data_IF_630104579554
#
_entry.id   IF_630104579554
#
_cell.length_a   1.000
_cell.length_b   1.000
_cell.length_c   1.000
_cell.angle_alpha   90.00
_cell.angle_beta   90.00
_cell.angle_gamma   90.00
#
_symmetry.space_group_name_H-M   'P 1'
#
loop_
_entity.id
_entity.type
_entity.pdbx_description
1 polymer ?
#
# COMPACT_ATOMS: atom_id res chain seq x y z
N UNK A 1 43.00 -0.66 60.94
CA UNK A 1 44.32 -0.47 59.76
C UNK A 1 44.56 -0.98 58.65
N UNK A 2 44.81 -2.48 58.38
CA UNK A 2 44.69 -3.16 57.34
C UNK A 2 43.81 -2.65 56.37
N UNK A 3 42.65 -2.25 56.17
CA UNK A 3 41.67 -1.42 55.57
C UNK A 3 42.14 -0.63 54.79
N UNK A 4 43.17 0.37 55.29
CA UNK A 4 44.04 1.34 54.25
C UNK A 4 44.56 0.72 52.75
N UNK A 5 45.04 -0.46 53.18
CA UNK A 5 45.83 -1.25 51.95
C UNK A 5 45.12 -1.99 51.72
N UNK A 6 43.81 -2.13 51.50
CA UNK A 6 42.35 -2.45 50.68
C UNK A 6 42.17 -1.61 49.86
N UNK A 7 42.06 -0.35 50.09
CA UNK A 7 41.41 1.04 49.70
C UNK A 7 42.23 0.67 48.48
N UNK A 8 41.57 1.55 47.30
CA UNK A 8 41.87 2.45 46.05
C UNK A 8 42.91 3.89 46.36
N UNK A 9 44.01 3.61 45.43
CA UNK A 9 44.91 4.68 45.40
C UNK A 9 44.02 6.05 45.57
N UNK A 10 42.98 6.26 44.31
CA UNK A 10 41.89 6.98 44.46
C UNK A 10 41.40 7.39 45.34
N UNK A 11 41.02 6.56 45.99
CA UNK A 11 39.92 6.77 47.37
C UNK A 11 40.64 7.34 48.48
N UNK A 12 41.93 6.37 48.57
CA UNK A 12 42.93 6.96 49.76
C UNK A 12 43.22 8.77 49.02
N UNK A 13 43.26 9.00 47.93
CA UNK A 13 43.57 10.49 47.92
C UNK A 13 42.66 11.59 48.30
N UNK A 14 41.22 11.29 47.82
CA UNK A 14 40.12 11.86 48.43
C UNK A 14 39.61 11.82 49.97
N UNK A 15 40.40 10.91 50.02
CA UNK A 15 39.66 10.68 51.40
C UNK A 15 41.14 11.57 52.42
N UNK A 16 42.28 11.70 51.60
CA UNK A 16 43.52 12.95 52.31
C UNK A 16 43.25 14.27 52.02
N UNK A 17 42.51 14.23 51.28
CA UNK A 17 42.10 16.04 50.74
C UNK A 17 41.23 16.26 51.61
N UNK A 18 40.04 15.20 52.06
CA UNK A 18 39.07 15.79 53.11
C UNK A 18 39.52 15.95 54.45
N UNK A 19 40.95 15.37 55.16
CA UNK A 19 41.76 15.45 55.99
C UNK A 19 42.33 16.78 55.79
N UNK A 20 42.70 17.41 54.83
CA UNK A 20 43.43 18.95 54.63
C UNK A 20 45.00 18.79 54.44
N UNK A 21 44.70 16.89 54.25
CA UNK A 21 45.92 16.90 53.46
C UNK A 21 46.42 16.68 51.83
N UNK A 22 47.71 17.76 51.82
CA UNK A 22 47.70 17.65 50.36
C UNK A 22 48.93 16.39 49.77
N UNK A 23 47.60 15.77 48.76
CA UNK A 23 48.49 14.68 48.58
C UNK A 23 48.84 14.78 46.52
N UNK A 24 50.19 15.22 46.93
CA UNK A 24 50.40 15.17 44.50
C UNK A 24 50.45 14.31 44.16
N UNK A 25 49.97 14.19 43.28
CA UNK A 25 50.09 13.10 41.83
C UNK A 25 50.93 12.01 41.83
N UNK A 26 51.66 12.50 42.07
CA UNK A 26 53.29 11.03 42.37
C UNK A 26 53.88 10.41 43.14
N UNK A 27 52.64 10.53 44.59
CA UNK A 27 52.96 9.90 45.73
C UNK A 27 52.67 8.53 45.41
N UNK A 28 53.45 7.60 46.00
CA UNK A 28 52.78 5.91 45.54
C UNK A 28 51.95 5.62 47.13
N UNK A 29 51.08 4.93 47.16
CA UNK A 29 50.04 4.39 48.22
C UNK A 29 50.79 4.44 49.46
N UNK A 30 51.49 3.63 49.72
CA UNK A 30 52.30 3.32 50.88
C UNK A 30 52.51 4.95 51.38
N UNK A 31 53.00 5.93 50.53
CA UNK A 31 53.59 7.32 51.34
C UNK A 31 52.06 8.31 51.68
N UNK A 32 50.76 7.49 51.15
CA UNK A 32 49.48 8.40 51.01
C UNK A 32 48.68 8.16 52.77
N UNK A 33 49.00 6.49 52.43
CA UNK A 33 48.48 6.28 53.79
C UNK A 33 49.34 5.90 55.42
N UNK A 34 50.74 5.82 55.13
CA UNK A 34 51.87 7.38 56.29
C UNK A 34 50.87 7.98 56.63
N UNK A 35 50.80 9.33 55.63
CA UNK A 35 50.86 10.97 55.39
C UNK A 35 48.83 10.89 56.52
N UNK A 36 47.84 10.34 56.12
CA UNK A 36 47.04 9.75 56.81
C UNK A 36 46.88 9.24 57.82
N UNK A 37 47.69 8.13 58.31
CA UNK A 37 48.18 8.21 59.42
C UNK A 37 48.41 8.71 60.54
N UNK A 38 49.58 9.76 60.29
CA UNK A 38 50.23 10.85 60.77
C UNK A 38 49.31 12.18 61.29
N UNK A 39 48.79 12.55 60.25
CA UNK A 39 47.24 12.91 60.24
C UNK A 39 47.20 13.61 62.01
N UNK A 40 46.40 14.32 62.71
CA UNK A 40 46.02 14.96 63.90
C UNK A 40 44.54 14.48 64.04
N UNK A 41 43.88 14.72 63.01
CA UNK A 41 42.55 14.22 62.65
C UNK A 41 42.35 12.58 62.43
N UNK A 42 43.44 12.32 62.58
CA UNK A 42 43.08 10.75 62.43
C UNK A 42 41.91 9.87 63.20
N UNK A 43 40.67 9.51 62.73
CA UNK A 43 40.00 8.32 63.76
C UNK A 43 40.16 7.35 62.54
N UNK A 44 40.06 6.26 63.16
CA UNK A 44 39.72 5.15 62.18
C UNK A 44 38.36 4.76 61.91
N UNK A 45 37.07 5.28 62.37
CA UNK A 45 35.84 4.83 62.01
C UNK A 45 35.83 6.01 60.80
N UNK A 46 36.08 7.11 60.97
CA UNK A 46 35.64 8.26 60.42
C UNK A 46 36.18 7.89 58.64
N UNK A 47 37.64 7.45 59.03
CA UNK A 47 38.19 7.25 57.85
C UNK A 47 37.62 5.64 56.59
N UNK A 48 37.57 4.97 57.49
CA UNK A 48 36.60 3.97 57.19
C UNK A 48 35.21 4.28 56.49
N UNK A 49 34.78 5.38 57.00
CA UNK A 49 33.29 5.78 56.51
C UNK A 49 33.47 6.49 55.48
N UNK A 50 34.43 7.43 54.99
CA UNK A 50 34.89 8.10 54.12
C UNK A 50 35.00 7.37 52.85
N UNK A 51 36.16 6.44 52.98
CA UNK A 51 36.21 5.38 52.02
C UNK A 51 35.19 4.27 51.76
N UNK A 52 34.58 4.31 52.69
CA UNK A 52 32.95 3.57 52.18
C UNK A 52 32.22 4.38 51.62
N UNK A 53 32.07 5.57 51.70
CA UNK A 53 31.23 6.83 50.92
C UNK A 53 31.96 6.97 49.85
N UNK A 54 33.28 7.04 49.33
CA UNK A 54 33.91 7.30 47.84
C UNK A 54 34.00 6.24 47.17
N UNK A 55 33.72 4.78 47.62
CA UNK A 55 33.46 3.26 47.21
C UNK A 55 32.11 3.46 46.40
N UNK A 56 30.93 4.04 47.53
CA UNK A 56 29.68 3.92 47.29
C UNK A 56 29.42 4.88 46.06
N UNK A 57 30.50 6.43 45.93
CA UNK A 57 30.35 7.66 44.86
C UNK A 57 30.51 7.14 43.66
N UNK A 58 31.40 6.64 43.68
CA UNK A 58 32.68 5.88 42.40
C UNK A 58 31.54 4.78 41.47
N UNK A 59 30.99 3.97 42.41
CA UNK A 59 29.84 2.70 41.56
C UNK A 59 28.80 3.75 41.33
N UNK A 60 28.23 3.97 41.86
CA UNK A 60 27.16 5.35 41.38
C UNK A 60 27.33 5.81 40.50
N UNK A 61 28.23 6.59 39.91
CA UNK A 61 29.11 7.31 39.38
C UNK A 61 28.77 5.96 37.79
N UNK A 62 29.64 5.27 37.84
CA UNK A 62 30.01 4.36 37.02
C UNK A 62 28.62 3.75 36.49
N UNK A 63 27.36 3.38 37.59
CA UNK A 63 26.24 3.04 37.29
C UNK A 63 25.15 3.85 36.55
N UNK A 64 25.43 5.58 36.56
CA UNK A 64 24.36 6.56 35.91
C UNK A 64 25.42 6.29 33.99
N UNK A 65 26.50 6.30 34.03
CA UNK A 65 27.42 6.21 33.19
C UNK A 65 26.63 5.45 32.45
N UNK A 66 27.07 3.63 32.72
CA UNK A 66 26.22 2.70 31.87
C UNK A 66 25.21 3.14 31.69
N UNK A 67 23.90 3.54 32.59
CA UNK A 67 22.38 3.84 32.19
C UNK A 67 22.23 4.49 30.78
N UNK A 68 23.11 5.73 31.04
CA UNK A 68 23.29 6.52 29.66
C UNK A 68 23.85 6.16 28.48
N UNK A 69 24.90 5.01 28.76
CA UNK A 69 24.77 4.73 27.49
C UNK A 69 24.14 3.88 26.74
N UNK A 70 23.59 2.93 28.01
CA UNK A 70 22.46 1.67 27.62
C UNK A 70 20.91 2.65 26.72
N UNK A 71 20.79 3.51 27.44
CA UNK A 71 19.28 4.69 26.97
C UNK A 71 20.04 5.47 25.06
N UNK A 72 21.23 5.59 25.05
CA UNK A 72 22.02 6.19 24.35
C UNK A 72 22.06 4.84 23.15
N UNK A 73 21.67 3.90 23.08
CA UNK A 73 22.02 2.91 22.17
C UNK A 73 20.71 2.37 22.30
N UNK A 74 19.39 2.43 23.06
CA UNK A 74 18.11 1.91 22.90
C UNK A 74 17.49 2.76 22.05
N UNK A 75 18.09 4.01 22.47
CA UNK A 75 17.30 5.31 21.31
C UNK A 75 17.79 5.49 20.01
N UNK A 76 18.93 4.52 19.79
CA UNK A 76 19.32 4.37 18.46
C UNK A 76 18.94 3.51 17.50
N UNK A 77 18.63 2.29 18.57
CA UNK A 77 17.88 1.20 18.12
C UNK A 77 16.25 1.20 17.61
N UNK A 78 15.83 1.87 18.33
CA UNK A 78 14.48 2.41 18.12
C UNK A 78 14.37 3.28 17.04
N UNK A 79 15.42 4.74 16.85
CA UNK A 79 15.51 5.13 15.23
C UNK A 79 15.72 4.37 14.20
N UNK A 80 16.76 3.50 14.23
CA UNK A 80 17.25 2.40 13.15
C UNK A 80 15.76 1.53 12.75
N UNK A 81 14.94 1.19 13.23
CA UNK A 81 13.63 0.20 14.04
C UNK A 81 12.41 1.39 12.88
N UNK A 82 12.00 2.60 13.68
CA UNK A 82 11.40 3.75 12.57
C UNK A 82 11.87 3.41 11.36
N UNK A 83 13.32 3.88 11.24
CA UNK A 83 13.73 4.21 9.76
C UNK A 83 13.60 3.13 8.46
N UNK A 84 13.57 1.44 9.43
CA UNK A 84 13.71 0.35 8.21
C UNK A 84 12.01 0.62 7.91
N UNK A 85 11.31 0.46 9.40
CA UNK A 85 9.77 0.67 8.89
C UNK A 85 9.17 1.40 8.24
N UNK A 86 9.59 2.81 8.03
CA UNK A 86 9.25 3.79 7.01
C UNK A 86 9.99 3.38 5.57
N UNK A 87 10.66 2.46 5.68
CA UNK A 87 11.24 2.08 4.64
C UNK A 87 10.85 1.10 3.83
N UNK A 88 10.03 0.37 4.64
CA UNK A 88 9.40 -0.91 3.86
C UNK A 88 7.66 0.16 3.19
N UNK A 89 7.41 0.75 4.39
CA UNK A 89 6.10 1.64 4.03
C UNK A 89 6.20 2.25 2.44
N UNK A 90 7.59 2.78 2.40
CA UNK A 90 7.49 3.53 1.24
C UNK A 90 7.98 2.51 0.09
N UNK A 91 8.78 1.12 0.00
CA UNK A 91 8.61 0.25 -1.27
C UNK A 91 7.44 -0.36 -1.40
N UNK A 92 6.14 -0.60 -0.20
CA UNK A 92 4.99 -0.80 -0.51
C UNK A 92 4.09 0.30 -1.48
N UNK A 93 4.48 1.14 -0.60
CA UNK A 93 3.61 2.19 -1.66
C UNK A 93 3.59 2.31 -2.76
N UNK A 94 5.17 2.26 -3.69
CA UNK A 94 5.57 2.29 -4.63
C UNK A 94 5.44 1.20 -5.75
N UNK A 95 5.47 -0.16 -4.65
CA UNK A 95 5.01 -1.51 -5.74
C UNK A 95 3.06 -1.08 -5.84
N UNK A 96 2.34 -0.41 -4.90
CA UNK A 96 0.90 -0.27 -5.27
C UNK A 96 0.80 0.28 -6.13
N UNK A 97 1.54 1.78 -6.10
CA UNK A 97 1.91 2.49 -7.29
C UNK A 97 2.08 2.13 -8.92
N UNK A 98 3.55 0.75 -8.66
CA UNK A 98 3.43 0.41 -9.69
C UNK A 98 2.30 -0.46 -10.55
N UNK A 99 2.12 -1.62 -9.61
CA UNK A 99 0.50 -2.27 -9.71
C UNK A 99 -0.51 -1.38 -10.26
N UNK A 100 -1.02 0.11 -10.00
CA UNK A 100 -1.90 0.73 -10.00
C UNK A 100 -1.65 0.98 -11.63
N UNK A 101 -0.58 1.82 -11.93
CA UNK A 101 0.08 2.56 -12.98
C UNK A 101 -0.45 1.35 -13.88
N UNK A 102 0.28 0.22 -14.09
CA UNK A 102 -0.06 -1.79 -14.82
C UNK A 102 -1.36 -1.51 -14.81
N UNK A 103 -2.28 -1.69 -14.03
CA UNK A 103 -3.40 -1.67 -14.10
C UNK A 103 -4.33 -0.71 -14.96
N UNK A 104 -3.86 0.59 -14.59
CA UNK A 104 -4.68 1.48 -15.42
C UNK A 104 -4.03 1.30 -16.88
N UNK A 105 -2.93 1.38 -17.12
CA UNK A 105 -1.90 1.22 -18.63
C UNK A 105 -2.69 0.12 -18.84
N UNK A 106 -3.08 -1.35 -18.42
CA UNK A 106 -3.43 -2.40 -18.87
C UNK A 106 -4.77 -2.51 -19.30
N UNK A 107 -5.40 -1.95 -18.62
CA UNK A 107 -7.22 -1.44 -18.81
C UNK A 107 -7.49 -0.62 -20.29
N UNK A 108 -6.29 0.71 -20.13
CA UNK A 108 -6.37 1.55 -21.10
C UNK A 108 -5.52 1.01 -22.60
N UNK A 109 -4.26 0.54 -22.43
CA UNK A 109 -3.44 -0.14 -23.74
C UNK A 109 -3.91 -1.30 -24.15
N UNK A 110 -5.17 -2.23 -23.80
CA UNK A 110 -5.86 -3.50 -24.26
C UNK A 110 -6.57 -2.76 -25.16
N UNK A 111 -6.61 -1.70 -26.03
CA UNK A 111 -7.16 -1.57 -27.28
C UNK A 111 -7.77 -2.67 -27.79
N UNK A 112 -8.77 -3.36 -28.22
CA UNK A 112 -9.09 -4.08 -28.53
C UNK A 112 -8.61 -4.37 -29.70
N UNK A 113 -7.65 -5.31 -30.06
CA UNK A 113 -6.92 -6.16 -31.53
C UNK A 113 -8.02 -5.97 -32.77
N UNK A 114 -9.01 -5.41 -32.63
CA UNK A 114 -10.16 -5.77 -33.10
C UNK A 114 -11.31 -4.96 -32.53
N UNK A 115 -11.64 -3.43 -33.64
CA UNK A 115 -12.57 -2.18 -33.22
C UNK A 115 -13.79 -3.19 -33.61
N UNK A 116 -14.80 -2.97 -33.28
CA UNK A 116 -16.23 -3.55 -33.63
C UNK A 116 -16.98 -3.06 -34.70
N UNK A 117 -16.71 -1.57 -34.54
CA UNK A 117 -17.19 -1.00 -35.09
C UNK A 117 -16.77 -0.87 -36.79
N UNK A 118 -15.62 -1.26 -37.51
CA UNK A 118 -14.76 -1.76 -38.34
C UNK A 118 -15.27 -3.25 -38.71
N UNK A 119 -16.01 -4.26 -37.96
CA UNK A 119 -15.95 -5.41 -38.67
C UNK A 119 -17.77 -5.74 -38.37
N UNK A 120 -18.30 -5.03 -37.86
CA UNK A 120 -20.47 -4.89 -37.41
C UNK A 120 -20.37 -3.48 -38.42
N UNK A 121 -21.36 -4.05 -39.29
CA UNK A 121 -22.47 -2.85 -39.67
C UNK A 121 -23.38 -2.50 -38.91
N UNK A 122 -23.64 -1.17 -39.26
CA UNK A 122 -24.77 -0.24 -38.23
C UNK A 122 -26.46 -1.27 -38.42
N UNK A 123 -26.45 -1.45 -37.34
CA UNK A 123 -27.99 -2.34 -37.27
C UNK A 123 -29.30 -1.97 -37.79
N UNK A 124 -29.71 -2.26 -38.81
CA UNK A 124 -30.99 -1.52 -39.59
C UNK A 124 -32.17 -2.21 -39.02
N UNK A 125 -33.48 -1.66 -38.50
CA UNK A 125 -34.55 -1.79 -37.93
C UNK A 125 -35.15 -2.73 -39.27
N UNK A 126 -35.26 -2.23 -40.10
CA UNK A 126 -35.98 -2.78 -41.45
C UNK A 126 -35.76 -4.00 -41.96
N UNK A 127 -34.87 -4.33 -42.31
CA UNK A 127 -34.16 -5.58 -42.98
C UNK A 127 -33.61 -6.47 -41.78
N UNK A 128 -33.42 -5.82 -40.88
CA UNK A 128 -32.40 -7.37 -39.83
C UNK A 128 -33.09 -7.21 -38.61
N UNK A 129 -33.20 -8.86 -37.89
CA UNK A 129 -33.96 -8.91 -36.71
C UNK A 129 -32.96 -8.79 -35.81
N UNK A 130 -33.14 -8.05 -34.33
CA UNK A 130 -32.52 -7.46 -33.74
C UNK A 130 -31.91 -8.48 -32.63
N UNK A 131 -33.00 -9.58 -32.54
CA UNK A 131 -32.28 -10.89 -31.89
C UNK A 131 -31.03 -11.62 -32.33
N UNK A 132 -31.21 -11.71 -34.02
CA UNK A 132 -29.67 -12.31 -34.68
C UNK A 132 -28.65 -11.44 -34.47
N UNK A 133 -29.01 -9.63 -34.95
CA UNK A 133 -27.93 -8.85 -34.15
C UNK A 133 -27.19 -9.07 -33.04
N UNK A 134 -27.96 -8.64 -31.72
CA UNK A 134 -27.41 -9.02 -30.50
C UNK A 134 -26.49 -9.96 -30.39
N UNK A 135 -26.91 -11.34 -30.75
CA UNK A 135 -26.29 -12.53 -30.63
C UNK A 135 -24.85 -12.75 -31.49
N UNK A 136 -24.93 -11.69 -32.81
CA UNK A 136 -23.63 -12.08 -33.37
C UNK A 136 -22.53 -10.29 -32.74
N UNK A 137 -23.00 -9.48 -32.43
CA UNK A 137 -22.77 -8.69 -31.41
C UNK A 137 -21.60 -9.35 -30.48
N UNK A 138 -22.73 -9.90 -29.34
CA UNK A 138 -22.27 -11.12 -28.31
C UNK A 138 -21.15 -11.51 -28.40
N UNK A 139 -20.98 -12.29 -29.59
CA UNK A 139 -20.16 -13.69 -30.40
C UNK A 139 -18.60 -12.38 -30.67
N UNK A 140 -18.78 -11.39 -31.48
CA UNK A 140 -17.84 -10.66 -31.91
C UNK A 140 -16.82 -10.09 -30.67
N UNK A 141 -18.03 -9.32 -29.99
CA UNK A 141 -16.98 -8.61 -28.59
C UNK A 141 -16.25 -9.90 -27.59
N UNK A 142 -17.44 -11.20 -27.47
CA UNK A 142 -16.21 -12.65 -26.65
C UNK A 142 -15.18 -12.74 -27.80
N UNK A 143 -15.06 -12.51 -28.89
CA UNK A 143 -13.70 -13.15 -29.85
C UNK A 143 -12.77 -11.83 -29.61
N UNK A 144 -13.66 -10.42 -29.61
CA UNK A 144 -12.12 -9.28 -29.21
C UNK A 144 -12.06 -8.74 -27.53
N UNK A 145 -12.21 -10.04 -26.65
CA UNK A 145 -11.72 -10.20 -25.86
C UNK A 145 -12.54 -8.66 -25.12
N UNK A 146 -13.51 -8.59 -25.11
CA UNK A 146 -13.85 -6.55 -24.72
C UNK A 146 -14.79 -7.25 -23.02
N UNK A 147 -14.33 -6.36 -22.28
CA UNK A 147 -14.87 -6.51 -21.02
C UNK A 147 -16.59 -5.61 -21.09
N UNK A 148 -17.40 -7.34 -20.25
CA UNK A 148 -18.40 -7.14 -20.44
C UNK A 148 -19.47 -5.24 -19.96
N UNK A 149 -18.62 -4.53 -18.96
CA UNK A 149 -18.93 -3.04 -18.50
C UNK A 149 -18.92 -2.55 -19.54
N UNK A 150 -18.03 -2.74 -21.03
CA UNK A 150 -18.00 -1.48 -22.34
C UNK A 150 -18.97 -1.90 -22.88
N UNK A 151 -19.44 -3.41 -23.18
CA UNK A 151 -20.65 -3.98 -24.34
C UNK A 151 -21.26 -2.82 -24.58
N UNK A 152 -22.51 -2.05 -23.57
CA UNK A 152 -23.34 -1.15 -24.15
C UNK A 152 -22.53 -0.07 -25.07
N UNK A 153 -21.71 0.58 -24.30
CA UNK A 153 -21.06 1.53 -24.87
C UNK A 153 -20.60 1.34 -26.52
N UNK A 154 -20.48 0.46 -26.92
CA UNK A 154 -19.77 -0.45 -28.09
C UNK A 154 -21.11 -0.62 -28.98
N UNK A 155 -22.04 -1.01 -28.35
CA UNK A 155 -23.39 -1.55 -28.82
C UNK A 155 -24.50 0.04 -29.21
N UNK A 156 -23.93 0.93 -28.24
CA UNK A 156 -24.78 2.11 -28.56
C UNK A 156 -24.28 2.55 -30.09
N UNK A 157 -23.38 2.73 -30.52
CA UNK A 157 -22.52 3.09 -31.32
C UNK A 157 -22.75 2.51 -32.82
N UNK A 158 -23.03 1.72 -32.91
CA UNK A 158 -23.70 0.62 -33.44
C UNK A 158 -25.24 0.70 -33.78
N UNK A 159 -25.79 1.30 -33.37
CA UNK A 159 -27.36 0.92 -32.99
C UNK A 159 -27.68 2.61 -33.98
N UNK A 160 -28.79 2.53 -34.76
CA UNK A 160 -29.42 3.75 -35.23
C UNK A 160 -29.24 4.73 -33.77
N UNK A 161 -29.69 6.14 -34.12
CA UNK A 161 -30.51 7.06 -33.14
C UNK A 161 -31.52 6.90 -32.23
N UNK A 162 -32.92 6.61 -32.91
CA UNK A 162 -33.75 6.48 -32.14
C UNK A 162 -33.20 4.96 -31.25
N UNK A 163 -32.70 3.81 -31.42
CA UNK A 163 -32.52 3.04 -30.54
C UNK A 163 -31.58 3.60 -29.72
N UNK A 164 -30.56 4.30 -29.69
CA UNK A 164 -29.53 4.61 -28.74
C UNK A 164 -30.62 5.86 -28.04
N UNK A 165 -31.19 6.65 -28.45
CA UNK A 165 -32.12 7.43 -27.65
C UNK A 165 -32.86 6.97 -26.39
N UNK A 166 -33.25 5.34 -26.74
CA UNK A 166 -34.35 4.70 -25.54
C UNK A 166 -33.22 4.37 -24.58
N UNK A 167 -32.04 3.71 -25.11
CA UNK A 167 -31.29 3.75 -23.89
C UNK A 167 -30.73 4.67 -23.24
N UNK A 168 -30.55 5.66 -23.38
CA UNK A 168 -30.14 7.10 -22.86
C UNK A 168 -31.50 7.94 -22.14
N UNK A 169 -32.08 7.36 -22.22
CA UNK A 169 -33.82 7.09 -21.20
C UNK A 169 -33.63 6.68 -20.08
N UNK A 170 -33.02 5.40 -20.02
CA UNK A 170 -32.81 4.44 -19.07
C UNK A 170 -31.99 4.93 -17.50
N UNK A 171 -32.21 4.33 -16.72
CA UNK A 171 -31.47 5.00 -15.44
C UNK A 171 -30.28 4.22 -15.54
N UNK A 172 -29.17 4.96 -14.80
CA UNK A 172 -27.67 4.81 -15.06
C UNK A 172 -27.31 3.33 -14.99
N UNK A 173 -27.77 2.86 -13.88
CA UNK A 173 -27.96 1.18 -13.44
C UNK A 173 -28.61 0.30 -14.49
N UNK A 174 -29.43 0.53 -15.25
CA UNK A 174 -29.41 0.00 -15.99
C UNK A 174 -28.60 -0.43 -17.53
N UNK A 175 -27.78 0.75 -17.60
CA UNK A 175 -27.12 1.41 -18.91
C UNK A 175 -25.80 0.55 -18.74
N UNK A 176 -25.48 0.34 -17.41
CA UNK A 176 -24.03 -0.33 -16.99
C UNK A 176 -24.32 -2.24 -17.47
N UNK A 177 -25.73 -2.24 -17.31
CA UNK A 177 -26.37 -4.31 -17.52
C UNK A 177 -26.45 -4.26 -19.12
N UNK A 178 -25.80 -5.20 -19.25
CA UNK A 178 -25.85 -5.79 -20.66
C UNK A 178 -27.12 -6.04 -20.83
N UNK A 179 -27.24 -6.95 -20.33
CA UNK A 179 -28.70 -8.25 -19.88
C UNK A 179 -29.81 -7.20 -20.20
N UNK A 180 -29.91 -6.42 -19.24
CA UNK A 180 -30.88 -5.36 -19.22
C UNK A 180 -31.59 -4.73 -20.24
N UNK A 181 -30.19 -4.28 -21.27
CA UNK A 181 -30.43 -3.44 -22.64
C UNK A 181 -30.61 -4.32 -23.44
N UNK A 182 -30.32 -5.67 -23.44
CA UNK A 182 -30.41 -6.84 -24.77
C UNK A 182 -32.18 -7.49 -24.65
N UNK A 183 -32.58 -7.58 -22.97
CA UNK A 183 -34.37 -7.81 -22.59
C UNK A 183 -34.54 -6.57 -23.02
N UNK A 184 -34.39 -4.84 -22.76
CA UNK A 184 -35.42 -3.67 -23.73
C UNK A 184 -35.30 -3.90 -25.07
N UNK A 185 -34.40 -3.94 -25.78
CA UNK A 185 -34.03 -4.28 -27.49
C UNK A 185 -35.21 -5.44 -27.61
N UNK A 186 -34.99 -6.29 -27.29
CA UNK A 186 -35.70 -7.15 -27.85
C UNK A 186 -37.18 -7.16 -27.65
N UNK A 187 -37.71 -6.66 -26.16
CA UNK A 187 -39.01 -6.74 -25.64
C UNK A 187 -39.70 -5.38 -27.06
N UNK A 188 -38.64 -4.30 -27.09
CA UNK A 188 -39.02 -3.00 -28.30
C UNK A 188 -39.24 -3.28 -29.71
N UNK A 189 -38.76 -4.38 -29.57
CA UNK A 189 -37.89 -4.68 -31.61
C UNK A 189 -37.94 -6.17 -32.07
N UNK A 190 -37.90 -6.74 -31.09
CA UNK A 190 -38.45 -7.95 -31.37
C UNK A 190 -39.84 -8.30 -32.37
N UNK A 191 -39.52 -8.85 -33.51
CA UNK A 191 -39.97 -9.33 -34.18
C UNK A 191 -41.34 -9.62 -34.12
N UNK A 192 -42.58 -8.78 -33.52
CA UNK A 192 -43.71 -8.99 -33.21
C UNK A 192 -44.33 -9.64 -34.66
N UNK A 193 -45.40 -10.68 -34.10
CA UNK A 193 -46.18 -11.13 -35.50
C UNK A 193 -46.94 -10.77 -36.28
N UNK A 194 -47.08 -9.17 -35.94
CA UNK A 194 -47.80 -7.67 -36.85
C UNK A 194 -46.43 -7.78 -37.61
N UNK A 195 -45.31 -7.64 -37.25
CA UNK A 195 -44.32 -6.85 -38.18
C UNK A 195 -44.04 -7.90 -39.13
N UNK A 196 -44.12 -9.33 -38.68
CA UNK A 196 -43.93 -10.55 -39.74
C UNK A 196 -45.13 -10.62 -40.63
N UNK A 197 -46.19 -10.02 -40.16
CA UNK A 197 -47.37 -9.79 -41.22
C UNK A 197 -47.40 -8.62 -42.20
N UNK A 198 -46.76 -7.53 -41.72
CA UNK A 198 -46.55 -6.50 -43.06
C UNK A 198 -45.28 -6.83 -43.74
N UNK A 199 -44.21 -7.57 -42.99
CA UNK A 199 -43.16 -8.11 -44.04
C UNK A 199 -43.16 -8.91 -44.91
N UNK A 200 -44.06 -10.02 -44.67
CA UNK A 200 -44.74 -10.95 -45.50
C UNK A 200 -46.49 -9.79 -46.50
N UNK A 201 -46.89 -9.53 -46.38
CA UNK A 201 -47.82 -8.79 -47.42
C UNK A 201 -46.99 -7.60 -48.39
N UNK A 202 -45.89 -7.12 -47.98
CA UNK A 202 -44.66 -6.42 -48.77
C UNK A 202 -43.82 -7.57 -49.55
N UNK A 203 -43.78 -8.86 -49.43
CA UNK A 203 -43.07 -9.87 -50.06
C UNK A 203 -43.46 -10.11 -51.57
N UNK A 204 -43.10 -9.13 -52.02
CA UNK A 204 -43.12 -9.58 -53.67
C UNK A 204 -42.16 -10.27 -54.20
N UNK A 205 -42.57 -11.45 -55.11
CA UNK A 205 -41.48 -12.44 -56.04
C UNK A 205 -40.69 -11.06 -57.15
N UNK A 206 -39.52 -11.15 -56.77
CA UNK A 206 -38.44 -10.29 -57.73
C UNK A 206 -38.70 -10.81 -59.16
N UNK A 207 -38.86 -10.07 -60.23
CA UNK A 207 -39.23 -10.64 -61.27
C UNK A 207 -37.76 -12.08 -61.92
N UNK A 208 -36.48 -11.72 -61.56
CA UNK A 208 -35.35 -11.87 -61.57
C UNK A 208 -35.77 -13.33 -61.02
N UNK A 209 -36.15 -13.78 -59.51
CA UNK A 209 -36.20 -14.85 -58.78
C UNK A 209 -36.77 -15.91 -59.71
N UNK A 210 -36.63 -17.27 -58.82
CA UNK A 210 -37.07 -18.56 -59.70
C UNK A 210 -38.07 -18.50 -58.26
N UNK A 211 -38.64 -19.47 -58.28
CA UNK A 211 -40.22 -19.59 -57.22
C UNK A 211 -40.06 -20.53 -56.03
N UNK A 212 -38.69 -21.26 -56.52
CA UNK A 212 -38.10 -21.86 -55.59
C UNK A 212 -37.13 -21.09 -54.32
N UNK A 213 -36.67 -20.39 -54.94
CA UNK A 213 -35.88 -18.96 -53.93
C UNK A 213 -36.96 -17.83 -53.76
N UNK A 214 -38.29 -17.78 -53.77
CA UNK A 214 -39.33 -17.02 -53.56
C UNK A 214 -40.11 -17.25 -51.87
N UNK A 215 -40.56 -19.10 -51.98
CA UNK A 215 -40.86 -19.92 -51.01
C UNK A 215 -40.05 -19.77 -49.61
#
# INVERSE_FOLDING_TARGET
>A
MAFLYKAKKTYLRAVAEELGIEVAEKLIKPQIIKAIMASEHFEEQLVSNMLEEEAVKSKEALEVEEKRSNEEIEDRRRREQMEFELQKLRLENERCRSESDRVVTAEFSAKPKIDLHTILQKFDPRSNDISLYLILFERQAKRAEIQKKYWVSYLIGLLPSEMSQIIAREDEEVTEDYEKIKALLLKRYKLTPERFRQLFVNHNKAPENTWTEFV
#
